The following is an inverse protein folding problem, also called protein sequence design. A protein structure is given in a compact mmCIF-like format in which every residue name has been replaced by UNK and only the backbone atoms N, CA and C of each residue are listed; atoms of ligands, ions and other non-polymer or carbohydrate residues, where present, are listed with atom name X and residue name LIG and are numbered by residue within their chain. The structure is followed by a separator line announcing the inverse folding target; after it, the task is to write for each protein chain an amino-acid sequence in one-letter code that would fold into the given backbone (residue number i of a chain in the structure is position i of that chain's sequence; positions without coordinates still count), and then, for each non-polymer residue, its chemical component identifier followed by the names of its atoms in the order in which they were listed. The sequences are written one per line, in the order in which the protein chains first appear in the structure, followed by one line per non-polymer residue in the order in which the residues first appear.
data_IF_105369317045
#
_entry.id   IF_105369317045
#
_cell.length_a   1.000
_cell.length_b   1.000
_cell.length_c   1.000
_cell.angle_alpha   90.00
_cell.angle_beta   90.00
_cell.angle_gamma   90.00
#
_symmetry.space_group_name_H-M   'P 1'
#
loop_
_entity.id
_entity.type
_entity.pdbx_description
1 polymer ?
#
# COMPACT_ATOMS: atom_id res chain seq x y z
N UNK A 1 2.50 28.77 -5.21
CA UNK A 1 0.98 28.57 -6.40
C UNK A 1 1.53 28.27 -7.22
N UNK A 2 0.82 27.16 -7.87
CA UNK A 2 1.42 26.89 -9.04
C UNK A 2 0.97 27.17 -10.53
N UNK A 3 1.31 27.12 -11.55
CA UNK A 3 1.61 27.77 -12.52
C UNK A 3 -0.55 27.04 -12.99
N UNK A 4 -0.87 26.59 -13.14
CA UNK A 4 -2.01 26.15 -13.40
C UNK A 4 -3.09 27.37 -12.63
N UNK A 5 -2.79 27.45 -11.29
CA UNK A 5 -3.41 28.58 -10.78
C UNK A 5 -3.43 30.26 -11.39
N UNK A 6 -2.26 30.67 -11.86
CA UNK A 6 -1.39 31.57 -12.60
C UNK A 6 -2.60 31.47 -13.67
N UNK A 7 -2.56 30.75 -14.71
CA UNK A 7 -3.07 30.22 -15.47
C UNK A 7 -4.15 30.42 -15.74
N UNK A 8 -5.06 30.20 -14.74
CA UNK A 8 -6.62 30.08 -14.44
C UNK A 8 -7.30 31.51 -14.37
N UNK A 9 -6.31 32.33 -13.26
CA UNK A 9 -6.47 33.57 -12.89
C UNK A 9 -6.08 34.67 -14.15
N UNK A 10 -5.46 34.17 -15.33
CA UNK A 10 -4.93 34.70 -16.30
C UNK A 10 -6.14 34.91 -17.09
N UNK A 11 -6.74 33.52 -17.51
CA UNK A 11 -7.32 33.29 -18.31
C UNK A 11 -8.93 34.18 -17.78
N UNK A 12 -8.92 34.25 -16.50
CA UNK A 12 -10.59 34.67 -15.60
C UNK A 12 -10.44 36.23 -16.16
N UNK A 13 -9.18 36.75 -15.75
CA UNK A 13 -8.84 38.10 -16.62
C UNK A 13 -9.25 38.78 -18.10
N UNK A 14 -8.62 37.57 -18.59
CA UNK A 14 -8.79 37.66 -20.18
C UNK A 14 -10.18 37.42 -20.81
N UNK A 15 -11.64 36.91 -20.20
CA UNK A 15 -12.64 36.91 -20.42
C UNK A 15 -13.23 38.34 -19.63
N UNK A 16 -12.89 38.84 -18.67
CA UNK A 16 -13.33 40.06 -17.79
C UNK A 16 -12.71 41.05 -19.21
N UNK A 17 -11.90 41.33 -18.99
CA UNK A 17 -11.32 42.31 -20.22
C UNK A 17 -12.05 42.31 -21.97
N UNK A 18 -12.09 41.32 -22.32
CA UNK A 18 -12.33 41.00 -24.11
C UNK A 18 -13.68 41.25 -23.98
N UNK A 19 -14.29 40.54 -22.93
CA UNK A 19 -15.96 40.05 -23.08
C UNK A 19 -16.80 40.63 -21.58
N UNK A 20 -16.10 41.69 -20.83
CA UNK A 20 -17.10 41.74 -19.71
C UNK A 20 -17.93 40.93 -18.63
N UNK A 21 -17.27 39.94 -18.48
CA UNK A 21 -17.68 38.93 -17.74
C UNK A 21 -16.84 38.01 -17.14
N UNK A 22 -17.31 37.78 -15.98
CA UNK A 22 -16.73 37.20 -14.63
C UNK A 22 -16.83 35.52 -14.79
N UNK A 23 -15.87 34.34 -14.98
CA UNK A 23 -15.82 33.56 -14.67
C UNK A 23 -15.70 33.35 -13.41
N UNK A 24 -16.15 32.18 -12.76
CA UNK A 24 -15.96 31.39 -11.46
C UNK A 24 -15.00 30.25 -11.25
N UNK A 25 -14.77 29.65 -12.20
CA UNK A 25 -14.20 28.53 -12.40
C UNK A 25 -12.90 28.65 -14.17
N UNK A 26 -12.08 27.94 -13.98
CA UNK A 26 -11.57 27.51 -15.56
C UNK A 26 -11.28 25.95 -15.25
N UNK A 27 -11.66 25.23 -16.02
CA UNK A 27 -11.36 24.02 -16.20
C UNK A 27 -10.35 23.13 -17.26
N UNK A 28 -8.65 22.94 -16.33
CA UNK A 28 -7.44 22.82 -16.64
C UNK A 28 -7.24 21.42 -16.48
N UNK A 29 -6.40 20.74 -18.15
CA UNK A 29 -6.23 19.52 -17.73
C UNK A 29 -4.94 19.31 -18.55
N UNK A 30 -4.05 18.23 -18.33
CA UNK A 30 -2.79 18.24 -18.89
C UNK A 30 -3.41 18.13 -20.88
N UNK A 31 -2.55 18.69 -21.62
CA UNK A 31 -3.05 18.42 -22.67
C UNK A 31 -3.07 16.71 -23.63
N UNK A 32 -3.70 16.17 -24.67
CA UNK A 32 -3.49 15.25 -24.48
C UNK A 32 -2.48 14.85 -25.56
N UNK A 33 -1.57 14.07 -25.63
CA UNK A 33 -0.70 13.47 -26.69
C UNK A 33 -0.45 13.60 -27.85
N UNK A 34 -1.87 13.51 -28.20
CA UNK A 34 -1.98 13.50 -29.95
C UNK A 34 -2.12 15.12 -30.20
N UNK A 35 -2.01 16.06 -29.34
CA UNK A 35 -1.47 17.70 -29.34
C UNK A 35 -1.04 18.55 -28.83
N UNK A 36 -0.73 19.68 -29.72
CA UNK A 36 1.04 20.08 -29.13
C UNK A 36 0.33 21.47 -28.01
N UNK A 37 0.58 20.82 -27.03
CA UNK A 37 0.49 21.60 -25.94
C UNK A 37 0.72 21.02 -24.77
N UNK A 38 1.09 21.83 -23.46
CA UNK A 38 0.88 21.33 -22.21
C UNK A 38 0.11 21.29 -20.88
N UNK A 39 -0.49 22.10 -21.47
CA UNK A 39 -2.23 22.61 -20.28
C UNK A 39 -3.02 22.46 -21.53
N UNK A 40 -4.24 22.38 -21.33
CA UNK A 40 -5.61 22.51 -22.05
C UNK A 40 -6.57 23.38 -20.96
N UNK A 41 -7.24 24.39 -21.54
CA UNK A 41 -8.38 24.98 -20.89
C UNK A 41 -9.17 24.43 -21.70
N UNK A 42 -10.40 24.01 -20.81
CA UNK A 42 -11.60 23.62 -21.86
C UNK A 42 -12.22 24.69 -22.28
N UNK A 43 -12.96 25.22 -22.93
CA UNK A 43 -13.17 26.49 -23.28
C UNK A 43 -15.06 26.50 -23.05
N UNK A 44 -15.93 24.58 -23.43
CA UNK A 44 -17.18 25.02 -23.68
C UNK A 44 -17.89 25.55 -21.59
N UNK A 45 -17.53 25.41 -20.87
CA UNK A 45 -17.94 25.24 -19.45
C UNK A 45 -18.12 27.19 -19.21
N UNK A 46 -17.32 27.81 -19.99
CA UNK A 46 -16.94 28.95 -20.43
C UNK A 46 -18.02 30.07 -21.19
N UNK A 47 -18.64 28.84 -22.21
CA UNK A 47 -19.97 29.35 -23.36
C UNK A 47 -21.52 29.52 -22.36
N UNK A 48 -21.27 29.39 -20.72
CA UNK A 48 -22.35 30.00 -20.08
C UNK A 48 -22.44 30.86 -20.07
N UNK A 49 -21.74 31.79 -19.66
CA UNK A 49 -20.98 33.09 -19.50
C UNK A 49 -20.80 33.53 -20.72
N UNK A 50 -20.08 33.28 -21.80
CA UNK A 50 -19.74 34.33 -22.44
C UNK A 50 -20.51 33.91 -24.26
N UNK A 51 -21.78 34.07 -24.58
CA UNK A 51 -22.09 33.32 -25.95
C UNK A 51 -21.30 33.60 -26.75
N UNK A 52 -20.80 32.59 -27.79
CA UNK A 52 -19.98 32.56 -29.06
C UNK A 52 -20.01 31.03 -29.81
N UNK A 53 -18.88 30.96 -30.50
CA UNK A 53 -18.07 30.08 -31.17
C UNK A 53 -16.88 29.58 -29.80
N UNK A 54 -16.84 27.99 -29.75
CA UNK A 54 -15.60 28.04 -29.22
C UNK A 54 -14.66 28.18 -29.55
N UNK A 55 -14.13 27.83 -30.93
CA UNK A 55 -13.30 28.43 -31.71
C UNK A 55 -12.71 29.87 -31.50
N UNK A 56 -13.77 29.98 -31.76
CA UNK A 56 -13.19 31.89 -31.68
C UNK A 56 -13.37 32.21 -30.23
N UNK A 57 -14.00 32.02 -29.21
CA UNK A 57 -13.69 32.28 -27.82
C UNK A 57 -12.25 31.54 -27.22
N UNK A 58 -12.05 30.91 -27.65
CA UNK A 58 -10.17 30.35 -27.42
C UNK A 58 -9.16 30.61 -28.14
N UNK A 59 -9.78 31.12 -29.15
CA UNK A 59 -8.38 32.14 -29.90
C UNK A 59 -8.36 33.16 -29.65
N UNK A 60 -9.57 34.00 -28.91
CA UNK A 60 -9.64 35.56 -28.37
C UNK A 60 -8.60 35.21 -26.82
N UNK A 61 -8.94 34.46 -26.61
CA UNK A 61 -8.27 34.14 -24.85
C UNK A 61 -6.47 33.68 -25.45
N UNK A 62 -6.35 32.70 -25.63
CA UNK A 62 -5.14 32.13 -26.06
C UNK A 62 -4.57 33.57 -26.99
N UNK A 63 -4.96 34.79 -27.85
CA UNK A 63 -4.10 35.60 -28.09
C UNK A 63 -3.94 36.57 -27.22
N UNK A 64 -4.53 36.54 -26.03
CA UNK A 64 -4.77 37.75 -25.08
C UNK A 64 -3.65 37.02 -23.96
N UNK A 65 -3.07 35.52 -23.69
CA UNK A 65 -2.44 35.32 -22.95
C UNK A 65 -0.99 35.17 -23.63
N UNK A 66 -0.71 35.11 -25.22
CA UNK A 66 0.69 34.89 -26.01
C UNK A 66 1.11 36.01 -25.45
N UNK A 67 0.03 37.41 -25.45
CA UNK A 67 0.42 38.82 -25.10
C UNK A 67 0.76 39.15 -24.12
N UNK A 68 0.16 38.48 -22.73
CA UNK A 68 -0.04 39.43 -21.52
C UNK A 68 0.68 38.38 -20.68
N UNK A 69 1.01 36.73 -21.39
CA UNK A 69 1.59 36.25 -20.09
C UNK A 69 2.96 35.45 -20.77
N UNK A 70 4.40 36.22 -20.42
CA UNK A 70 5.39 35.97 -20.65
C UNK A 70 5.98 34.84 -20.99
N UNK A 71 5.54 33.45 -20.34
CA UNK A 71 5.70 31.50 -19.97
C UNK A 71 5.08 31.04 -21.08
N UNK A 72 4.18 31.87 -21.66
CA UNK A 72 3.22 31.10 -22.73
C UNK A 72 4.04 31.30 -24.32
N UNK A 73 4.30 30.38 -25.23
CA UNK A 73 5.26 30.65 -26.24
C UNK A 73 3.80 30.77 -27.25
N UNK A 74 3.39 29.77 -27.41
CA UNK A 74 2.06 30.04 -28.24
C UNK A 74 1.02 28.46 -28.04
N UNK A 75 -0.42 28.63 -28.66
CA UNK A 75 -1.40 27.98 -28.60
C UNK A 75 -2.06 27.56 -29.72
N UNK A 76 -2.98 26.58 -29.55
CA UNK A 76 -3.29 26.08 -30.62
C UNK A 76 -5.34 25.51 -30.14
N UNK A 77 -5.89 25.56 -30.74
CA UNK A 77 -7.43 25.85 -30.86
C UNK A 77 -8.29 24.36 -31.21
N UNK A 78 -8.48 23.04 -30.88
CA UNK A 78 -9.04 22.05 -31.66
C UNK A 78 -10.89 21.90 -30.82
N UNK A 79 -11.28 22.25 -31.97
CA UNK A 79 -12.98 21.97 -31.02
C UNK A 79 -13.53 22.47 -30.02
N UNK A 80 -12.67 23.75 -29.24
CA UNK A 80 -12.89 24.05 -28.12
C UNK A 80 -11.96 23.90 -27.05
N UNK A 81 -11.05 23.25 -27.21
CA UNK A 81 -9.47 22.62 -26.47
C UNK A 81 -8.43 23.94 -26.69
N UNK A 82 -8.65 24.90 -26.20
CA UNK A 82 -7.39 25.83 -25.89
C UNK A 82 -6.42 25.62 -25.65
N UNK A 83 -5.13 24.60 -26.49
CA UNK A 83 -3.69 23.89 -25.89
C UNK A 83 -3.26 24.89 -25.58
N UNK A 84 -1.84 25.03 -24.62
CA UNK A 84 -0.86 26.00 -24.76
C UNK A 84 -0.03 25.41 -24.41
N UNK A 85 0.82 26.12 -24.87
CA UNK A 85 2.69 25.96 -24.61
C UNK A 85 3.32 26.81 -24.48
N UNK A 86 4.05 26.15 -23.37
CA UNK A 86 4.72 26.94 -22.16
C UNK A 86 6.34 27.32 -22.99
N UNK A 87 6.81 28.45 -22.75
CA UNK A 87 7.65 28.54 -22.93
C UNK A 87 9.31 27.71 -22.59
N UNK A 88 10.45 27.15 -23.21
CA UNK A 88 11.48 26.51 -22.56
C UNK A 88 12.05 27.47 -21.94
N UNK A 89 12.17 28.45 -21.05
CA UNK A 89 12.43 29.55 -20.50
C UNK A 89 11.91 29.30 -18.98
N UNK A 90 10.13 29.25 -19.19
CA UNK A 90 9.45 28.96 -18.11
C UNK A 90 9.93 27.57 -17.31
N UNK A 91 10.34 26.10 -18.40
CA UNK A 91 10.83 25.39 -17.64
C UNK A 91 12.26 25.40 -16.77
N UNK A 92 12.98 25.72 -17.73
CA UNK A 92 14.34 26.33 -17.32
C UNK A 92 14.38 27.30 -16.19
N UNK A 93 13.80 27.96 -15.46
CA UNK A 93 13.43 29.15 -14.72
C UNK A 93 13.26 28.55 -13.54
N UNK A 94 12.13 27.39 -13.67
CA UNK A 94 11.53 26.36 -13.23
C UNK A 94 12.26 25.90 -12.37
N UNK A 95 13.26 25.25 -12.95
CA UNK A 95 14.32 24.00 -12.64
C UNK A 95 15.24 24.92 -11.63
N UNK A 96 15.53 26.19 -11.77
CA UNK A 96 16.99 26.48 -11.61
C UNK A 96 16.40 27.58 -10.07
N UNK A 97 14.64 26.98 -9.99
CA UNK A 97 14.00 27.54 -8.95
C UNK A 97 13.73 26.94 -7.70
N UNK A 98 14.09 25.36 -8.26
CA UNK A 98 13.93 24.16 -7.11
C UNK A 98 15.28 24.31 -6.64
N UNK A 99 15.46 24.80 -5.00
CA UNK A 99 16.62 25.06 -4.17
C UNK A 99 17.02 23.83 -3.67
N UNK A 100 16.12 22.80 -3.35
CA UNK A 100 16.67 21.52 -2.97
C UNK A 100 15.20 20.40 -4.08
N UNK A 101 16.09 19.51 -4.17
CA UNK A 101 14.96 18.22 -4.75
C UNK A 101 14.94 17.13 -4.03
N UNK A 102 15.72 17.20 -2.80
CA UNK A 102 15.28 16.23 -1.58
C UNK A 102 13.79 16.79 -1.36
N UNK A 103 13.55 17.82 -1.38
CA UNK A 103 12.07 18.11 -0.25
C UNK A 103 11.13 18.35 -1.54
N UNK A 104 11.23 18.48 -2.70
CA UNK A 104 10.36 18.68 -4.09
C UNK A 104 9.47 17.75 -4.22
N UNK A 105 8.38 18.19 -4.45
CA UNK A 105 7.11 17.67 -4.58
C UNK A 105 6.51 17.02 -3.00
N UNK A 106 6.62 17.60 -2.23
CA UNK A 106 6.54 17.16 -0.69
C UNK A 106 6.09 18.33 -0.07
N UNK A 107 4.81 18.35 0.70
CA UNK A 107 3.99 19.00 1.55
C UNK A 107 4.46 19.06 2.57
N UNK A 108 4.59 20.34 3.49
CA UNK A 108 5.02 20.01 4.85
C UNK A 108 4.13 19.40 5.72
N UNK A 109 4.34 18.26 6.38
CA UNK A 109 3.10 18.03 7.79
C UNK A 109 2.88 18.85 7.82
N UNK A 110 1.27 18.57 8.03
CA UNK A 110 0.18 19.14 8.78
C UNK A 110 -0.14 18.40 10.15
N UNK A 111 -1.45 18.51 10.91
CA UNK A 111 -2.16 17.86 11.56
C UNK A 111 -3.00 16.58 11.31
N UNK A 112 -3.24 16.49 10.36
CA UNK A 112 -4.18 14.63 9.46
C UNK A 112 -2.74 13.79 10.07
N UNK A 113 -3.78 12.87 10.57
CA UNK A 113 -3.28 11.62 10.85
C UNK A 113 -3.69 10.40 10.10
N UNK A 114 -2.97 9.48 9.34
CA UNK A 114 -3.20 7.97 8.61
C UNK A 114 -2.79 6.94 9.02
N UNK A 115 -3.60 6.13 9.25
CA UNK A 115 -2.64 4.84 9.70
C UNK A 115 -2.87 4.18 8.60
N UNK A 116 -1.97 2.82 8.33
CA UNK A 116 -1.31 1.96 6.60
C UNK A 116 -1.35 0.69 7.38
N UNK A 117 -1.64 -0.04 7.11
CA UNK A 117 -1.95 -1.09 7.24
C UNK A 117 -1.61 -2.38 6.52
N UNK A 118 0.10 -2.97 6.23
CA UNK A 118 0.00 -3.90 5.49
C UNK A 118 1.18 -4.77 5.88
N UNK A 119 0.99 -5.36 4.92
CA UNK A 119 2.06 -7.12 5.29
C UNK A 119 0.96 -8.22 5.94
N UNK A 120 0.54 -7.73 7.59
CA UNK A 120 0.22 -8.19 8.17
C UNK A 120 0.19 -9.96 8.02
N UNK A 121 1.64 -10.88 8.00
CA UNK A 121 1.97 -12.06 8.04
C UNK A 121 0.97 -12.71 8.76
N UNK A 122 0.88 -14.26 8.12
CA UNK A 122 0.49 -15.43 9.42
C UNK A 122 2.16 -15.76 9.89
N UNK A 123 2.36 -16.29 11.24
CA UNK A 123 3.55 -16.86 11.63
C UNK A 123 3.96 -18.52 11.71
N UNK A 124 2.58 -19.04 10.65
CA UNK A 124 3.02 -20.47 10.37
C UNK A 124 3.80 -20.45 9.02
N UNK A 125 4.07 -19.28 7.71
CA UNK A 125 4.81 -19.67 6.86
C UNK A 125 5.90 -18.68 6.47
N UNK A 126 6.60 -18.86 5.60
CA UNK A 126 8.15 -17.69 5.38
C UNK A 126 7.23 -16.78 4.27
N UNK A 127 7.04 -15.12 4.76
CA UNK A 127 7.23 -14.75 3.25
C UNK A 127 7.58 -15.30 1.74
N UNK A 128 6.99 -14.86 1.19
CA UNK A 128 7.10 -15.13 -0.22
C UNK A 128 6.67 -14.45 -1.01
N UNK A 129 6.63 -14.36 -2.45
CA UNK A 129 6.57 -13.14 -3.81
C UNK A 129 5.10 -12.54 -3.74
N UNK A 130 3.77 -13.31 -3.06
CA UNK A 130 2.68 -13.10 -3.49
C UNK A 130 2.79 -12.38 -1.76
N UNK A 131 3.44 -12.47 -1.03
CA UNK A 131 3.28 -11.06 0.24
C UNK A 131 4.14 -9.79 -0.35
N UNK A 132 4.51 -9.89 -1.17
CA UNK A 132 5.54 -8.69 -1.80
C UNK A 132 4.98 -7.91 -1.95
N UNK A 133 3.64 -8.20 -2.65
CA UNK A 133 2.67 -7.31 -3.84
C UNK A 133 2.25 -6.04 -2.49
N UNK A 134 1.58 -6.52 -0.95
CA UNK A 134 0.98 -5.95 -0.73
C UNK A 134 1.98 -5.55 0.53
N UNK A 135 3.37 -6.03 0.82
CA UNK A 135 4.17 -4.89 1.06
C UNK A 135 4.73 -3.84 0.45
N UNK A 136 4.71 -4.21 -0.88
CA UNK A 136 5.17 -2.76 -1.72
C UNK A 136 4.42 -1.88 -1.80
N UNK A 137 2.99 -2.41 -2.26
CA UNK A 137 1.95 -1.30 -2.32
C UNK A 137 1.31 -0.59 -0.76
N UNK A 138 1.29 -1.10 0.09
CA UNK A 138 0.87 -0.47 1.16
C UNK A 138 2.68 0.41 1.83
N UNK A 139 3.39 -0.05 1.79
CA UNK A 139 4.54 1.30 2.26
C UNK A 139 4.55 2.15 0.92
N UNK A 140 4.46 2.25 -0.34
CA UNK A 140 4.20 3.26 -1.53
C UNK A 140 3.18 3.85 -1.07
N UNK A 141 2.03 3.42 -0.72
CA UNK A 141 0.82 4.53 -0.31
C UNK A 141 1.00 5.04 1.30
N UNK A 142 2.05 4.77 1.94
CA UNK A 142 2.56 5.15 3.06
C UNK A 142 3.28 6.66 2.77
N UNK A 143 4.30 6.39 2.13
CA UNK A 143 5.49 7.07 1.57
C UNK A 143 4.51 8.19 1.01
N UNK A 144 3.35 7.87 -0.02
CA UNK A 144 2.62 9.12 -0.99
C UNK A 144 2.24 9.56 0.27
N UNK A 145 1.51 9.56 0.65
CA UNK A 145 0.33 10.01 2.27
C UNK A 145 1.41 10.83 3.27
N UNK A 146 2.48 10.72 3.25
CA UNK A 146 3.87 10.95 4.20
C UNK A 146 3.97 12.64 2.90
N UNK A 147 4.47 11.74 2.05
CA UNK A 147 5.01 12.83 0.92
C UNK A 147 3.79 14.12 0.67
N UNK A 148 2.52 13.87 0.78
CA UNK A 148 1.14 14.89 0.77
C UNK A 148 1.03 15.42 2.06
N UNK A 149 2.08 15.52 3.11
CA UNK A 149 1.89 16.06 4.47
C UNK A 149 1.42 15.15 5.61
N UNK A 150 0.65 14.45 5.26
CA UNK A 150 0.21 13.61 6.50
C UNK A 150 0.89 12.81 7.59
N UNK A 151 0.58 13.11 8.48
CA UNK A 151 1.03 11.91 9.43
C UNK A 151 0.85 10.61 9.23
N UNK A 152 1.75 9.90 9.15
CA UNK A 152 1.37 8.43 8.43
C UNK A 152 2.55 7.50 9.44
N UNK A 153 1.30 6.27 9.75
CA UNK A 153 1.79 5.20 11.01
C UNK A 153 1.54 4.46 10.13
N UNK A 154 2.70 3.48 9.83
CA UNK A 154 3.13 2.31 9.48
C UNK A 154 2.49 1.28 10.24
N UNK A 155 1.23 -0.10 9.65
CA UNK A 155 1.41 -1.01 10.77
C UNK A 155 0.88 -2.11 10.31
N UNK A 156 1.28 -3.29 11.27
CA UNK A 156 0.80 -4.46 10.58
C UNK A 156 -0.08 -5.04 12.06
N UNK A 157 -1.02 -6.06 11.19
CA UNK A 157 -1.68 -7.32 12.30
C UNK A 157 -1.22 -8.03 12.34
N UNK A 158 0.17 -8.76 13.02
CA UNK A 158 0.24 -10.14 12.72
C UNK A 158 -0.71 -11.18 13.26
N UNK A 159 -0.76 -12.20 12.16
CA UNK A 159 -1.56 -13.41 12.78
C UNK A 159 -0.73 -14.49 13.35
N UNK A 160 -0.20 -14.49 14.78
CA UNK A 160 0.29 -14.67 15.86
C UNK A 160 -0.40 -16.04 16.45
N UNK A 161 -1.81 -16.29 16.35
CA UNK A 161 -2.22 -17.57 16.43
C UNK A 161 -2.70 -18.72 15.56
N UNK A 162 -3.35 -19.64 16.65
CA UNK A 162 -4.40 -20.38 15.46
C UNK A 162 -3.96 -21.90 15.39
N UNK A 163 -4.24 -22.68 15.02
CA UNK A 163 -4.24 -24.13 14.80
C UNK A 163 -3.23 -24.41 14.14
N UNK A 164 -2.70 -23.38 12.82
CA UNK A 164 -1.57 -23.67 12.12
C UNK A 164 -0.21 -23.50 12.55
N UNK A 165 0.00 -22.64 13.72
CA UNK A 165 0.57 -22.30 14.72
C UNK A 165 1.23 -23.88 15.46
N UNK A 166 -0.17 -24.22 16.30
CA UNK A 166 0.22 -25.32 16.74
C UNK A 166 0.77 -26.67 16.11
N UNK A 167 0.33 -26.76 14.57
CA UNK A 167 0.84 -27.83 13.94
C UNK A 167 2.08 -27.59 13.77
N UNK A 168 2.62 -26.27 13.55
CA UNK A 168 4.62 -26.00 13.43
C UNK A 168 4.94 -26.34 14.99
N UNK A 169 4.28 -25.79 16.21
CA UNK A 169 5.11 -25.89 17.28
C UNK A 169 5.18 -27.94 17.50
N UNK A 170 3.88 -28.16 17.53
CA UNK A 170 3.91 -29.78 18.15
C UNK A 170 4.74 -30.64 16.58
N UNK A 171 4.92 -30.24 15.51
CA UNK A 171 6.09 -30.92 14.78
C UNK A 171 7.45 -30.64 14.95
N UNK A 172 7.44 -29.65 15.24
CA UNK A 172 9.18 -29.07 16.12
C UNK A 172 9.25 -29.41 17.92
N UNK A 173 8.13 -29.83 18.31
CA UNK A 173 8.30 -30.76 19.85
C UNK A 173 9.09 -31.95 19.52
N UNK A 174 7.79 -32.66 18.30
CA UNK A 174 8.17 -34.26 18.16
C UNK A 174 9.31 -34.41 17.26
N UNK A 175 9.83 -33.96 16.07
CA UNK A 175 10.63 -33.95 14.70
C UNK A 175 11.43 -32.93 15.10
N UNK A 176 11.62 -32.07 15.71
CA UNK A 176 12.59 -31.22 15.45
C UNK A 176 14.04 -31.29 16.40
N UNK A 177 14.24 -32.11 17.07
CA UNK A 177 15.57 -32.43 17.89
C UNK A 177 15.95 -31.39 18.90
N UNK A 178 15.11 -30.12 19.46
CA UNK A 178 15.57 -29.10 19.97
C UNK A 178 16.46 -27.68 19.34
N UNK A 179 16.40 -28.07 17.22
CA UNK A 179 17.16 -27.60 16.40
C UNK A 179 16.08 -26.14 17.12
N UNK A 180 17.40 -24.75 16.40
CA UNK A 180 16.78 -23.62 16.59
C UNK A 180 17.50 -22.58 14.97
N UNK A 181 17.29 -21.89 14.89
CA UNK A 181 17.53 -20.94 13.71
C UNK A 181 19.32 -20.79 13.62
N UNK A 182 19.84 -20.91 15.00
CA UNK A 182 21.29 -20.88 14.90
C UNK A 182 22.00 -22.28 14.87
N UNK A 183 21.11 -23.42 15.31
CA UNK A 183 21.65 -24.59 15.08
C UNK A 183 21.91 -24.97 13.70
N UNK A 184 20.48 -24.26 12.76
CA UNK A 184 20.55 -24.49 11.86
C UNK A 184 20.64 -24.10 10.32
N UNK A 185 21.50 -22.69 10.80
CA UNK A 185 21.55 -21.86 9.85
C UNK A 185 20.28 -21.09 8.82
N UNK A 186 18.70 -21.60 9.45
CA UNK A 186 18.04 -21.19 8.20
C UNK A 186 17.14 -19.88 8.91
N UNK A 187 16.89 -19.11 8.72
CA UNK A 187 15.86 -17.98 8.65
C UNK A 187 15.07 -18.12 9.60
N UNK A 188 14.44 -18.22 10.38
CA UNK A 188 13.22 -18.18 11.64
C UNK A 188 12.34 -18.37 11.12
N UNK A 189 11.37 -17.78 10.00
CA UNK A 189 10.62 -17.75 9.48
C UNK A 189 10.45 -19.29 8.95
N UNK A 190 11.65 -19.69 7.83
CA UNK A 190 11.83 -20.72 6.82
C UNK A 190 11.55 -21.98 8.33
N UNK A 191 12.39 -22.41 9.41
CA UNK A 191 12.53 -23.18 9.89
C UNK A 191 11.47 -23.51 10.57
N UNK A 192 10.35 -22.56 11.01
CA UNK A 192 9.51 -22.88 11.24
C UNK A 192 8.35 -23.16 10.06
N UNK A 193 7.94 -22.62 9.29
CA UNK A 193 7.56 -23.24 7.87
C UNK A 193 7.91 -24.62 7.56
N UNK A 194 9.44 -24.81 7.71
CA UNK A 194 9.42 -26.13 7.19
C UNK A 194 8.52 -27.37 8.15
N UNK A 195 8.44 -26.98 9.59
CA UNK A 195 7.88 -27.97 10.64
C UNK A 195 6.68 -27.52 10.43
N UNK A 196 5.34 -26.81 9.87
CA UNK A 196 4.27 -26.68 8.93
C UNK A 196 4.44 -27.31 7.89
N UNK A 197 5.02 -27.81 7.00
CA UNK A 197 5.15 -28.82 6.02
C UNK A 197 5.07 -30.70 6.37
N UNK A 198 6.48 -30.22 7.39
CA UNK A 198 6.63 -31.56 8.44
C UNK A 198 4.97 -32.51 9.25
N UNK A 199 4.60 -31.14 9.63
CA UNK A 199 3.37 -31.89 10.22
C UNK A 199 2.60 -32.37 8.97
N UNK A 200 2.13 -31.42 7.85
CA UNK A 200 1.77 -31.99 6.62
C UNK A 200 1.73 -33.29 6.79
N UNK A 201 3.17 -33.38 6.28
CA UNK A 201 3.82 -34.94 6.07
C UNK A 201 3.66 -35.73 6.73
N UNK A 202 3.26 -35.49 7.76
CA UNK A 202 2.93 -36.53 8.40
C UNK A 202 1.45 -37.15 8.71
N UNK A 203 1.19 -35.57 9.11
CA UNK A 203 -0.35 -36.03 9.18
C UNK A 203 -1.11 -36.78 8.22
N UNK A 204 -0.64 -36.24 6.70
CA UNK A 204 -1.00 -37.14 5.57
C UNK A 204 -1.01 -38.77 5.51
N UNK A 205 0.41 -39.01 6.14
CA UNK A 205 0.63 -40.24 6.57
C UNK A 205 -0.38 -41.33 7.28
N UNK A 206 -0.53 -40.63 8.89
CA UNK A 206 -1.65 -40.82 9.83
C UNK A 206 -3.15 -41.22 9.09
N UNK A 207 -3.45 -40.41 7.75
CA UNK A 207 -5.33 -40.24 7.44
C UNK A 207 -4.89 -41.60 6.23
N UNK A 208 -3.41 -41.90 6.01
CA UNK A 208 -3.80 -43.30 5.04
C UNK A 208 -3.60 -44.38 5.57
N UNK A 209 -3.21 -44.66 6.53
CA UNK A 209 -3.03 -45.39 7.57
C UNK A 209 -4.57 -45.45 7.81
N UNK A 210 -5.24 -44.68 8.41
CA UNK A 210 -6.61 -44.90 9.06
C UNK A 210 -7.72 -44.93 7.96
N UNK A 211 -7.22 -44.76 6.67
CA UNK A 211 -8.14 -45.09 5.46
C UNK A 211 -8.01 -46.43 5.20
N UNK A 212 -6.62 -47.29 4.95
CA UNK A 212 -6.30 -48.47 5.41
C UNK A 212 -6.68 -49.14 6.27
N UNK A 213 -7.44 -48.76 7.20
CA UNK A 213 -8.40 -49.31 8.48
C UNK A 213 -9.46 -49.39 8.40
N UNK A 214 -10.60 -48.69 7.59
CA UNK A 214 -11.21 -48.73 6.66
C UNK A 214 -12.50 -47.12 7.43
N UNK A 215 -11.55 -46.21 7.48
CA UNK A 215 -12.54 -44.98 7.95
C UNK A 215 -12.58 -44.40 6.70
N UNK A 216 -13.44 -43.72 6.52
CA UNK A 216 -13.19 -42.67 4.84
C UNK A 216 -12.36 -41.37 5.14
N UNK A 217 -12.28 -40.80 4.29
CA UNK A 217 -11.43 -39.36 4.24
C UNK A 217 -11.82 -38.73 5.31
N UNK A 218 -13.18 -38.26 5.53
CA UNK A 218 -13.29 -37.17 6.38
C UNK A 218 -13.27 -37.76 8.03
N UNK A 219 -13.53 -38.99 8.44
CA UNK A 219 -13.21 -39.55 9.73
C UNK A 219 -11.59 -39.60 10.02
N UNK A 220 -10.64 -40.48 8.95
CA UNK A 220 -9.50 -40.45 9.02
C UNK A 220 -8.71 -38.79 9.16
N UNK A 221 -9.39 -37.86 8.29
CA UNK A 221 -9.05 -36.31 8.82
C UNK A 221 -9.03 -35.64 9.89
N UNK A 222 -10.41 -35.89 10.50
CA UNK A 222 -10.71 -35.37 12.07
C UNK A 222 -10.00 -36.23 13.09
N UNK A 223 -9.93 -37.77 12.88
CA UNK A 223 -9.63 -38.62 13.73
C UNK A 223 -7.82 -39.04 14.20
N UNK A 224 -6.99 -38.34 12.89
CA UNK A 224 -5.79 -38.45 13.03
C UNK A 224 -4.82 -37.61 14.02
N UNK A 225 -4.06 -38.83 15.19
CA UNK A 225 -3.58 -38.57 16.26
C UNK A 225 -2.84 -36.92 15.78
N UNK A 226 -2.18 -36.32 15.08
CA UNK A 226 -1.84 -35.33 15.00
C UNK A 226 -2.65 -34.10 15.22
N UNK A 227 -3.67 -34.09 14.40
CA UNK A 227 -4.54 -33.48 14.30
C UNK A 227 -4.97 -33.23 15.71
N UNK A 228 -5.72 -33.93 16.51
CA UNK A 228 -6.31 -33.61 17.82
C UNK A 228 -5.19 -33.41 18.32
N UNK A 229 -3.93 -34.17 18.72
CA UNK A 229 -2.79 -33.33 19.43
C UNK A 229 -2.70 -31.79 19.14
N UNK A 230 -2.39 -31.36 17.99
CA UNK A 230 -2.61 -30.16 18.21
C UNK A 230 -3.77 -29.21 18.02
N UNK A 231 -4.82 -29.87 18.04
CA UNK A 231 -6.03 -28.89 19.08
C UNK A 231 -5.93 -29.28 20.18
N UNK A 232 -5.66 -29.86 20.61
CA UNK A 232 -5.35 -29.93 22.55
C UNK A 232 -4.27 -28.85 22.70
N UNK A 233 -3.53 -28.52 22.00
CA UNK A 233 -2.08 -27.79 22.31
C UNK A 233 -2.88 -26.51 22.23
N UNK A 234 -3.63 -26.07 20.61
CA UNK A 234 -4.70 -24.70 20.62
C UNK A 234 -5.19 -24.26 22.46
N UNK A 235 -6.35 -25.35 22.38
CA UNK A 235 -6.95 -25.33 23.80
C UNK A 235 -5.89 -24.64 24.91
N UNK A 236 -4.99 -25.59 25.03
CA UNK A 236 -3.55 -25.24 26.42
C UNK A 236 -3.19 -23.74 26.08
N UNK A 237 -2.67 -23.50 24.65
CA UNK A 237 -2.67 -22.17 24.24
C UNK A 237 -3.79 -20.92 24.96
N UNK A 238 -4.86 -21.15 24.25
CA UNK A 238 -5.78 -20.66 24.82
C UNK A 238 -6.30 -20.51 26.29
N UNK A 239 -5.87 -21.61 27.40
CA UNK A 239 -5.83 -21.63 28.76
C UNK A 239 -4.99 -21.03 29.32
N UNK A 240 -4.05 -20.19 28.50
CA UNK A 240 -2.69 -19.84 29.23
C UNK A 240 -1.92 -20.70 29.93
N UNK A 241 -1.66 -21.99 29.55
CA UNK A 241 -0.74 -23.08 29.80
C UNK A 241 0.50 -22.78 29.64
N UNK A 242 1.57 -22.40 30.56
CA UNK A 242 2.80 -22.06 30.57
C UNK A 242 3.94 -22.16 29.93
N UNK A 243 4.18 -23.43 29.44
CA UNK A 243 4.66 -24.74 28.47
C UNK A 243 4.45 -24.33 27.19
N UNK A 244 3.29 -23.97 26.87
CA UNK A 244 2.60 -24.12 25.97
C UNK A 244 2.86 -22.61 25.17
N UNK A 245 2.59 -21.53 25.99
CA UNK A 245 2.79 -20.08 25.50
C UNK A 245 4.24 -19.90 25.38
N UNK A 246 5.23 -20.26 26.04
CA UNK A 246 6.56 -20.03 26.05
C UNK A 246 7.17 -21.02 24.98
N UNK A 247 6.59 -22.22 24.28
CA UNK A 247 6.70 -22.80 23.15
C UNK A 247 6.75 -21.89 22.28
N UNK A 248 5.51 -21.24 22.16
CA UNK A 248 4.69 -20.38 21.19
C UNK A 248 5.51 -18.36 21.33
N UNK A 249 5.63 -18.28 21.77
CA UNK A 249 6.81 -17.02 21.97
C UNK A 249 8.05 -17.27 21.71
N UNK A 250 8.11 -18.38 21.67
CA UNK A 250 9.86 -19.20 21.21
C UNK A 250 10.07 -19.05 19.79
N UNK A 251 9.51 -19.50 19.03
CA UNK A 251 8.76 -19.69 17.79
C UNK A 251 8.59 -18.91 16.97
N UNK A 252 7.41 -18.04 17.95
CA UNK A 252 6.89 -16.72 16.98
C UNK A 252 8.37 -15.51 16.94
N UNK A 253 8.89 -16.14 18.40
CA UNK A 253 9.87 -14.86 18.08
C UNK A 253 11.15 -14.85 17.15
N UNK A 254 11.38 -16.20 16.79
CA UNK A 254 12.07 -16.57 15.88
C UNK A 254 11.44 -15.94 14.34
N UNK A 255 10.11 -16.27 13.73
CA UNK A 255 9.32 -15.82 12.64
C UNK A 255 9.34 -14.50 12.87
N UNK A 256 9.89 -13.57 13.79
CA UNK A 256 9.40 -12.29 13.90
C UNK A 256 10.80 -11.72 13.11
N UNK A 257 11.40 -12.36 13.60
CA UNK A 257 13.31 -11.87 13.47
C UNK A 257 13.17 -12.41 12.33
N UNK A 258 12.74 -13.38 11.69
CA UNK A 258 12.80 -13.48 9.90
C UNK A 258 12.38 -12.96 9.12
N UNK A 259 11.44 -12.35 9.67
CA UNK A 259 10.57 -11.04 8.54
C UNK A 259 11.20 -10.05 8.97
N UNK A 260 11.38 -9.62 9.87
CA UNK A 260 12.28 -8.51 9.97
C UNK A 260 13.64 -8.38 9.45
N UNK A 261 14.41 -9.41 8.77
CA UNK A 261 15.64 -9.64 8.00
C UNK A 261 14.65 -9.35 6.47
N UNK A 262 13.94 -9.82 6.28
CA UNK A 262 13.26 -9.79 4.56
C UNK A 262 12.58 -8.70 4.68
N UNK A 263 12.18 -7.64 5.79
CA UNK A 263 11.48 -6.38 5.87
C UNK A 263 12.49 -5.24 5.21
N UNK A 264 13.78 -5.21 6.40
CA UNK A 264 14.92 -4.56 5.77
C UNK A 264 15.64 -4.82 4.70
N UNK A 265 16.22 -6.04 4.06
CA UNK A 265 16.25 -6.16 2.52
C UNK A 265 15.81 -5.98 1.82
N UNK A 266 14.37 -5.65 1.33
CA UNK A 266 13.66 -4.69 0.75
C UNK A 266 13.22 -3.35 0.90
N UNK A 267 14.13 -2.39 2.11
CA UNK A 267 13.85 -1.15 2.20
C UNK A 267 12.08 -0.93 2.90
N UNK A 268 11.83 -1.82 3.66
CA UNK A 268 10.74 -1.11 4.35
C UNK A 268 10.84 -1.39 5.64
N UNK A 269 9.58 -0.45 6.56
CA UNK A 269 9.95 -0.36 7.93
C UNK A 269 8.22 0.06 8.56
N UNK A 270 8.10 -0.59 9.70
CA UNK A 270 6.92 0.11 10.57
C UNK A 270 7.24 0.63 11.79
N UNK A 271 5.94 1.44 11.89
CA UNK A 271 6.17 2.08 13.31
C UNK A 271 5.19 1.36 14.82
N UNK A 272 4.40 0.66 14.01
CA UNK A 272 4.19 -0.64 15.06
C UNK A 272 3.80 -2.19 14.81
N UNK A 273 3.93 -2.42 15.37
CA UNK A 273 3.57 -4.14 15.21
C UNK A 273 2.17 -4.85 16.23
N UNK A 274 0.74 -4.35 15.54
CA UNK A 274 -0.33 -5.30 16.87
C UNK A 274 -0.29 -6.81 16.26
N UNK A 275 -0.64 -7.35 17.57
CA UNK A 275 -0.87 -9.31 17.37
C UNK A 275 -2.07 -9.55 17.27
N UNK A 276 -2.79 -10.49 16.11
CA UNK A 276 -4.01 -11.14 16.62
C UNK A 276 -4.16 -11.63 18.21
N UNK A 277 -3.15 -12.32 19.05
CA UNK A 277 -3.05 -12.57 20.15
C UNK A 277 -3.23 -12.21 21.35
N UNK A 278 -3.12 -10.49 21.09
CA UNK A 278 -3.60 -9.33 22.13
C UNK A 278 -4.93 -9.00 21.87
N UNK A 279 -5.32 -9.39 21.04
CA UNK A 279 -6.78 -8.43 20.62
C UNK A 279 -7.86 -9.46 20.68
N UNK A 280 -7.64 -10.46 20.47
CA UNK A 280 -8.57 -11.52 20.22
C UNK A 280 -9.30 -11.67 21.70
N UNK A 281 -9.13 -11.04 22.57
CA UNK A 281 -9.87 -11.11 23.86
C UNK A 281 -11.19 -10.07 24.01
N UNK A 282 -10.51 -9.08 22.91
CA UNK A 282 -11.25 -8.02 22.69
C UNK A 282 -12.84 -8.20 22.43
N UNK A 283 -12.28 -9.12 21.08
CA UNK A 283 -13.77 -9.88 20.18
C UNK A 283 -14.33 -10.92 21.08
N UNK A 284 -14.26 -11.66 22.05
CA UNK A 284 -14.91 -12.81 22.56
C UNK A 284 -16.05 -12.31 23.23
N UNK A 285 -15.46 -10.78 24.13
CA UNK A 285 -17.17 -10.54 24.94
C UNK A 285 -17.83 -9.76 23.89
N UNK A 286 -17.72 -9.67 22.81
CA UNK A 286 -18.62 -9.09 21.63
C UNK A 286 -19.92 -9.83 20.94
N UNK A 287 -19.48 -11.28 21.22
CA UNK A 287 -20.06 -12.38 20.25
C UNK A 287 -20.66 -13.35 21.07
#
# INVERSE_FOLDING_TARGET
MTFQQTLETQIKTAVEKLYGAKLETVELQPTRKDFEGDITAVVFPMLRVVKGNPVQLGEAIGNYLVQHVSEIEKFNVVQGFLNIVLSDSYYLNFFNSVEDFSSFGKVPQGNEAVMVEYSSPNTNKPLHLGHVRNVLLGYSVAEIEKAAGKKVYKTQIINDRGIHICKSMLAWKKFGNGETPDSTGFKGDKLVGNYYVKFDKEYKKQIESLKADGKTEEEAKAQAPLILEAQKMLRKWEAGDEETVALWNKMNGWVYKGFEETYKAIGVDFDFYYYESDTYLLGKDII
#
